data_IF_377501223126
#
_entry.id   IF_377501223126
#
_cell.length_a   1.000
_cell.length_b   1.000
_cell.length_c   1.000
_cell.angle_alpha   90.00
_cell.angle_beta   90.00
_cell.angle_gamma   90.00
#
_symmetry.space_group_name_H-M   'P 1'
#
loop_
_entity.id
_entity.type
_entity.pdbx_description
1 polymer ?
#
# COMPACT_ATOMS: atom_id res chain seq x y z
N UNK A 1 -4.78 -42.40 31.03
CA UNK A 1 -5.85 -41.68 29.54
C UNK A 1 -5.18 -40.30 29.27
N UNK A 2 -4.77 -40.88 27.75
CA UNK A 2 -4.14 -39.29 27.08
C UNK A 2 -5.16 -38.15 27.46
N UNK A 3 -4.67 -36.92 27.47
CA UNK A 3 -5.62 -35.65 27.64
C UNK A 3 -6.10 -35.42 26.08
N UNK A 4 -7.33 -35.67 26.17
CA UNK A 4 -8.26 -35.28 24.72
C UNK A 4 -8.22 -34.08 24.28
N UNK A 5 -7.66 -33.78 23.05
CA UNK A 5 -7.10 -32.12 22.74
C UNK A 5 -8.81 -31.85 22.01
N UNK A 6 -9.60 -30.81 22.77
CA UNK A 6 -10.48 -29.93 22.32
C UNK A 6 -10.48 -28.70 21.73
N UNK A 7 -11.98 -28.19 21.01
CA UNK A 7 -11.42 -26.93 20.31
C UNK A 7 -11.91 -26.05 21.83
N UNK A 8 -12.17 -25.98 22.80
CA UNK A 8 -12.33 -25.23 23.18
C UNK A 8 -10.70 -24.84 24.46
N UNK A 9 -10.05 -26.01 24.41
CA UNK A 9 -8.93 -25.34 24.93
C UNK A 9 -7.84 -25.37 23.56
N UNK A 10 -7.72 -25.64 22.57
CA UNK A 10 -7.02 -25.42 21.11
C UNK A 10 -7.52 -23.83 20.79
N UNK A 11 -8.55 -23.24 21.48
CA UNK A 11 -9.54 -22.04 21.58
C UNK A 11 -8.87 -21.36 22.65
N UNK A 12 -8.59 -21.58 23.82
CA UNK A 12 -8.31 -20.90 24.92
C UNK A 12 -6.62 -20.89 24.95
N UNK A 13 -5.66 -21.75 24.16
CA UNK A 13 -4.27 -21.62 24.25
C UNK A 13 -3.98 -20.54 23.01
N UNK A 14 -4.93 -20.32 21.96
CA UNK A 14 -4.53 -19.94 20.65
C UNK A 14 -4.72 -17.98 21.44
N UNK A 15 -5.61 -18.34 21.96
CA UNK A 15 -6.05 -16.60 22.65
C UNK A 15 -4.68 -16.06 23.26
N UNK A 16 -4.73 -17.11 24.57
CA UNK A 16 -3.44 -17.14 25.51
C UNK A 16 -1.99 -16.53 24.44
N UNK A 17 -1.95 -17.26 23.65
CA UNK A 17 -0.44 -16.90 22.40
C UNK A 17 -0.63 -15.14 21.63
N UNK A 18 -2.06 -15.37 21.46
CA UNK A 18 -1.88 -14.06 20.48
C UNK A 18 -1.87 -12.76 21.41
N UNK A 19 -2.56 -12.61 22.72
CA UNK A 19 -2.37 -11.93 23.56
C UNK A 19 -1.33 -11.50 24.25
N UNK A 20 0.20 -12.55 24.29
CA UNK A 20 1.23 -12.72 24.50
C UNK A 20 2.25 -11.97 23.27
N UNK A 21 1.74 -12.53 22.19
CA UNK A 21 2.10 -11.73 20.43
C UNK A 21 1.27 -10.08 20.59
N UNK A 22 0.90 -9.40 21.57
CA UNK A 22 0.10 -7.87 21.28
C UNK A 22 -1.29 -7.52 20.43
N UNK A 23 -1.89 -8.70 20.53
CA UNK A 23 -3.08 -9.37 19.96
C UNK A 23 -4.01 -8.73 20.89
N UNK A 24 -4.76 -8.39 20.34
CA UNK A 24 -6.40 -8.10 21.42
C UNK A 24 -7.70 -8.85 20.63
N UNK A 25 -8.65 -9.60 21.60
CA UNK A 25 -9.52 -10.30 21.05
C UNK A 25 -10.57 -9.13 21.07
N UNK A 26 -11.55 -8.92 19.85
CA UNK A 26 -12.47 -8.09 19.56
C UNK A 26 -13.97 -9.73 19.42
N UNK A 27 -14.99 -8.88 20.34
CA UNK A 27 -15.94 -9.61 20.30
C UNK A 27 -16.74 -9.39 19.45
N UNK A 28 -17.15 -10.70 18.90
CA UNK A 28 -17.81 -10.35 17.14
C UNK A 28 -19.03 -9.27 17.23
N UNK A 29 -19.62 -9.52 17.82
CA UNK A 29 -21.23 -8.96 18.03
C UNK A 29 -21.22 -7.46 18.48
N UNK A 30 -20.30 -6.75 18.72
CA UNK A 30 -19.19 -5.66 18.52
C UNK A 30 -19.28 -4.88 17.24
N UNK A 31 -18.87 -5.81 16.29
CA UNK A 31 -18.20 -5.30 15.36
C UNK A 31 -19.42 -5.82 14.01
N UNK A 32 -20.43 -6.36 14.54
CA UNK A 32 -21.33 -6.85 13.57
C UNK A 32 -21.65 -5.91 12.53
N UNK A 33 -22.40 -5.83 11.70
CA UNK A 33 -22.74 -5.31 10.58
C UNK A 33 -24.61 -4.63 10.69
N UNK A 34 -24.55 -5.18 11.97
CA UNK A 34 -26.67 -4.24 12.53
C UNK A 34 -26.00 -3.87 13.66
N UNK A 35 -24.48 -3.46 14.39
CA UNK A 35 -24.49 -2.93 15.62
C UNK A 35 -24.51 -1.08 15.11
N UNK A 36 -24.49 -0.32 15.55
CA UNK A 36 -24.31 0.88 15.81
C UNK A 36 -22.43 1.51 15.37
N UNK A 37 -21.82 0.83 15.91
CA UNK A 37 -20.30 0.89 16.06
C UNK A 37 -19.73 -0.36 15.12
N UNK A 38 -20.19 -0.41 13.99
CA UNK A 38 -20.21 -1.85 13.11
C UNK A 38 -18.74 -1.42 12.19
N UNK A 39 -17.76 -2.58 12.28
CA UNK A 39 -16.82 -2.55 11.36
C UNK A 39 -16.81 -3.42 10.42
N UNK A 40 -18.03 -3.98 10.43
CA UNK A 40 -17.65 -4.69 9.41
C UNK A 40 -19.34 -4.80 7.80
N UNK A 41 -19.12 -4.83 6.99
CA UNK A 41 -20.25 -3.95 6.50
C UNK A 41 -21.28 -5.66 6.01
N UNK A 42 -20.67 -6.52 6.28
CA UNK A 42 -21.77 -7.61 5.89
C UNK A 42 -21.20 -9.17 7.00
N UNK A 43 -21.69 -9.74 7.12
CA UNK A 43 -21.58 -10.94 7.97
C UNK A 43 -20.31 -11.83 7.58
N UNK A 44 -20.23 -11.53 6.44
CA UNK A 44 -19.15 -12.29 5.76
C UNK A 44 -17.91 -12.38 5.42
N UNK A 45 -18.04 -10.68 6.02
CA UNK A 45 -16.45 -9.85 5.86
C UNK A 45 -15.73 -10.52 7.04
N UNK A 46 -14.48 -11.14 6.48
CA UNK A 46 -13.41 -11.27 7.38
C UNK A 46 -12.29 -10.41 7.67
N UNK A 47 -12.23 -9.40 6.94
CA UNK A 47 -11.25 -8.00 6.74
C UNK A 47 -11.87 -6.72 7.23
N UNK A 48 -11.39 -6.49 8.16
CA UNK A 48 -12.12 -4.68 8.58
C UNK A 48 -11.14 -3.44 7.96
N UNK A 49 -12.08 -3.56 6.99
CA UNK A 49 -11.19 -2.62 6.11
C UNK A 49 -10.94 -1.37 6.17
N UNK A 50 -11.75 -0.96 7.24
CA UNK A 50 -11.27 0.87 7.75
C UNK A 50 -10.14 0.68 8.87
N UNK A 51 -9.95 -0.54 9.96
CA UNK A 51 -9.39 -0.72 10.65
C UNK A 51 -7.71 -0.77 10.22
N UNK A 52 -7.76 -1.95 8.62
CA UNK A 52 -6.77 -2.16 8.04
C UNK A 52 -6.08 -0.87 7.26
N UNK A 53 -6.65 0.17 6.55
CA UNK A 53 -6.42 1.01 5.94
C UNK A 53 -6.19 2.14 7.32
N UNK A 54 -6.49 2.08 8.57
CA UNK A 54 -6.15 3.16 9.45
C UNK A 54 -4.36 2.52 9.92
N UNK A 55 -4.82 1.27 10.24
CA UNK A 55 -3.41 0.46 10.44
C UNK A 55 -1.70 0.88 9.67
N UNK A 56 -2.38 1.36 8.00
CA UNK A 56 -1.62 0.90 7.01
C UNK A 56 -1.24 2.31 6.82
N UNK A 57 -1.70 3.03 7.57
CA UNK A 57 -2.00 4.73 7.10
C UNK A 57 -0.42 5.17 8.53
N UNK A 58 -0.66 4.26 9.46
CA UNK A 58 0.19 4.58 10.44
C UNK A 58 1.70 4.16 9.93
N UNK A 59 1.91 2.97 9.42
CA UNK A 59 3.16 2.56 9.01
C UNK A 59 4.00 3.74 8.16
N UNK A 60 4.96 4.38 8.68
CA UNK A 60 5.75 5.19 8.07
C UNK A 60 6.09 4.88 6.79
N UNK A 61 5.51 5.78 5.78
CA UNK A 61 5.28 5.49 4.07
C UNK A 61 6.87 5.71 4.09
N UNK A 62 7.67 4.41 3.71
CA UNK A 62 8.72 4.53 3.46
C UNK A 62 8.46 5.39 1.82
N UNK A 63 8.63 6.80 1.46
CA UNK A 63 8.23 7.46 0.26
C UNK A 63 9.69 7.01 -0.51
N UNK A 64 9.82 5.94 -0.85
CA UNK A 64 11.05 5.19 -2.08
C UNK A 64 10.07 6.34 -3.13
N UNK A 65 10.84 7.87 -3.62
CA UNK A 65 10.20 7.87 -4.28
C UNK A 65 9.19 7.37 -5.44
N UNK A 66 7.97 7.20 -5.60
CA UNK A 66 6.92 7.52 -6.57
C UNK A 66 7.71 8.49 -7.24
N UNK A 67 8.75 7.88 -8.33
CA UNK A 67 8.37 8.59 -9.36
C UNK A 67 7.19 9.07 -10.29
N UNK A 68 7.37 10.05 -9.73
CA UNK A 68 5.91 10.99 -10.56
C UNK A 68 6.25 10.95 -12.07
N UNK A 69 5.53 10.24 -12.87
CA UNK A 69 5.94 9.58 -14.25
C UNK A 69 6.09 10.75 -14.83
N UNK A 70 5.00 12.15 -14.36
CA UNK A 70 4.95 13.08 -14.94
C UNK A 70 6.27 14.00 -14.70
N UNK A 71 7.34 14.01 -13.94
CA UNK A 71 8.42 14.55 -13.92
C UNK A 71 9.08 14.41 -14.46
N UNK A 72 9.32 12.65 -14.82
CA UNK A 72 10.13 12.15 -15.67
C UNK A 72 10.03 12.42 -16.96
N UNK A 73 8.26 12.79 -17.57
CA UNK A 73 8.15 13.02 -19.11
C UNK A 73 8.56 14.43 -18.99
N UNK A 74 8.09 15.25 -17.82
CA UNK A 74 8.45 16.70 -18.28
C UNK A 74 9.87 16.73 -18.85
N UNK A 75 11.44 15.94 -18.21
CA UNK A 75 12.56 15.90 -18.14
C UNK A 75 12.65 15.57 -19.93
N UNK A 76 12.11 14.53 -20.25
CA UNK A 76 12.61 13.54 -21.38
C UNK A 76 11.70 14.66 -22.66
N UNK A 77 11.01 15.58 -22.13
CA UNK A 77 10.27 16.50 -23.51
C UNK A 77 11.35 17.61 -23.74
N UNK A 78 11.88 17.71 -22.22
CA UNK A 78 13.00 19.35 -22.37
C UNK A 78 14.22 18.56 -23.01
N UNK A 79 14.83 17.53 -23.39
CA UNK A 79 15.80 17.12 -23.58
C UNK A 79 15.62 16.86 -25.24
N UNK A 80 14.39 16.70 -25.79
CA UNK A 80 13.83 16.35 -27.06
C UNK A 80 14.24 17.92 -27.79
N UNK A 81 13.63 18.70 -27.01
CA UNK A 81 13.65 20.22 -27.84
C UNK A 81 14.71 20.84 -27.46
N UNK A 82 15.89 20.41 -26.72
CA UNK A 82 17.18 20.75 -26.76
C UNK A 82 17.80 19.75 -28.13
N UNK A 83 17.53 18.73 -28.13
CA UNK A 83 18.82 18.60 -29.53
C UNK A 83 17.47 18.83 -30.56
N UNK A 84 16.11 19.26 -30.80
CA UNK A 84 15.54 19.66 -32.04
C UNK A 84 16.42 21.20 -32.03
N UNK A 85 16.35 22.11 -31.25
CA UNK A 85 17.27 22.97 -31.25
C UNK A 85 18.87 23.04 -31.87
N UNK A 86 19.28 21.98 -31.35
CA UNK A 86 20.63 21.95 -31.75
C UNK A 86 20.72 21.29 -33.07
N UNK A 87 20.37 19.88 -33.43
CA UNK A 87 19.94 19.98 -35.17
C UNK A 87 19.45 21.39 -35.89
N UNK A 88 18.69 21.70 -35.80
CA UNK A 88 18.30 22.92 -36.31
C UNK A 88 19.30 24.05 -36.58
N UNK A 89 20.23 24.45 -35.35
CA UNK A 89 21.43 25.38 -35.81
C UNK A 89 22.45 24.47 -36.29
N UNK A 90 22.76 23.08 -36.28
CA UNK A 90 24.11 22.82 -36.72
C UNK A 90 24.00 22.39 -37.99
N UNK A 91 22.65 21.95 -38.55
CA UNK A 91 22.27 21.05 -40.12
C UNK A 91 22.79 22.69 -40.49
N UNK A 92 22.32 23.62 -41.05
CA UNK A 92 23.13 24.40 -41.70
C UNK A 92 24.18 24.97 -41.82
N UNK A 93 24.98 24.79 -40.76
CA UNK A 93 26.46 25.33 -40.36
C UNK A 93 27.23 24.08 -41.51
N UNK A 94 26.38 22.68 -41.08
CA UNK A 94 27.06 21.46 -41.57
C UNK A 94 27.17 21.85 -43.41
N UNK A 95 25.77 22.07 -43.50
CA UNK A 95 25.57 22.19 -45.10
C UNK A 95 26.38 23.17 -45.95
N UNK A 96 26.17 24.63 -45.02
CA UNK A 96 27.36 25.72 -45.47
C UNK A 96 28.73 25.64 -45.63
N UNK A 97 29.17 24.31 -45.01
CA UNK A 97 30.54 23.85 -44.84
C UNK A 97 31.81 25.11 -43.73
N UNK A 98 30.74 25.21 -42.70
CA UNK A 98 31.18 26.51 -41.74
C UNK A 98 31.69 25.95 -40.49
N UNK A 99 32.14 24.13 -40.58
CA UNK A 99 32.34 23.28 -39.47
C UNK A 99 33.60 22.83 -39.96
#
# INVERSE_FOLDING_TARGET
MSPKITESRIEKLTIELLEKSVYYEVYAPFIAPDNETSDRRFFKDVLLSKRLQSAVGRIPQNKAKSSDTKDNQEINNKQIRTLEKLRDTLLPKLMNGEV
#
